data_IF_414390995677
#
_entry.id   IF_414390995677
#
_cell.length_a   1.000
_cell.length_b   1.000
_cell.length_c   1.000
_cell.angle_alpha   90.00
_cell.angle_beta   90.00
_cell.angle_gamma   90.00
#
_symmetry.space_group_name_H-M   'P 1'
#
loop_
_entity.id
_entity.type
_entity.pdbx_description
1 polymer ?
#
# COMPACT_ATOMS: atom_id res chain seq x y z
N UNK A 1 17.76 38.99 7.67
CA UNK A 1 17.49 37.40 8.85
C UNK A 1 16.63 36.29 7.69
N UNK A 2 17.05 35.89 6.87
CA UNK A 2 16.56 34.61 5.81
C UNK A 2 16.21 33.48 6.28
N UNK A 3 15.10 33.73 6.87
CA UNK A 3 14.71 31.83 7.01
C UNK A 3 14.48 31.27 5.68
N UNK A 4 15.81 30.29 5.95
CA UNK A 4 15.89 29.05 5.06
C UNK A 4 14.60 27.82 5.13
N UNK A 5 13.68 28.01 4.94
CA UNK A 5 12.90 26.90 4.80
C UNK A 5 13.61 25.34 4.56
N UNK A 6 13.88 24.78 4.97
CA UNK A 6 14.13 23.65 4.91
C UNK A 6 12.73 22.88 4.21
N UNK A 7 12.32 23.08 3.11
CA UNK A 7 11.85 22.10 2.18
C UNK A 7 11.97 20.55 2.79
N UNK A 8 11.78 20.25 3.68
CA UNK A 8 11.98 18.67 4.21
C UNK A 8 11.08 17.94 2.96
N UNK A 9 12.08 17.22 1.66
CA UNK A 9 12.11 16.55 0.83
C UNK A 9 10.92 15.09 1.19
N UNK A 10 9.90 14.93 0.72
CA UNK A 10 8.92 14.12 0.76
C UNK A 10 9.66 13.00 0.34
N UNK A 11 9.51 11.68 1.18
CA UNK A 11 10.29 10.61 1.28
C UNK A 11 9.41 9.77 -0.54
N UNK A 12 9.94 9.58 -1.33
CA UNK A 12 9.71 8.72 -2.80
C UNK A 12 8.92 7.62 -2.63
N UNK A 13 8.10 6.65 -3.09
CA UNK A 13 7.86 5.21 -2.94
C UNK A 13 6.94 5.38 -4.39
N UNK A 14 7.50 4.05 -4.87
CA UNK A 14 7.34 3.83 -6.10
C UNK A 14 6.44 2.50 -6.04
N UNK A 15 5.11 1.44 -6.66
CA UNK A 15 4.93 0.56 -6.76
C UNK A 15 4.38 -0.05 -8.12
N UNK A 16 5.06 -1.42 -8.11
CA UNK A 16 4.92 -2.16 -9.34
C UNK A 16 3.60 -3.25 -8.80
N UNK A 17 2.56 -2.61 -10.13
CA UNK A 17 1.80 -3.37 -9.13
C UNK A 17 0.04 -2.79 -8.56
N UNK A 18 0.60 -1.21 -9.17
CA UNK A 18 -0.29 -0.52 -7.71
C UNK A 18 -2.00 -0.69 -8.18
N UNK A 19 -2.67 -1.30 -8.66
CA UNK A 19 -3.97 -1.01 -9.47
C UNK A 19 -4.38 -2.47 -8.47
N UNK A 20 -3.52 -3.53 -7.69
CA UNK A 20 -3.98 -4.45 -7.11
C UNK A 20 -5.07 -4.07 -5.95
N UNK A 21 -5.92 -4.43 -5.31
CA UNK A 21 -6.75 -4.02 -4.26
C UNK A 21 -5.84 -3.59 -3.06
N UNK A 22 -4.69 -4.84 -2.64
CA UNK A 22 -4.15 -4.17 -1.07
C UNK A 22 -3.27 -3.33 -1.67
N UNK A 23 -2.42 -3.17 -2.65
CA UNK A 23 -1.34 -2.66 -2.92
C UNK A 23 -1.70 -1.03 -3.05
N UNK A 24 -3.14 -0.84 -4.15
CA UNK A 24 -3.64 0.46 -3.81
C UNK A 24 -3.83 0.87 -2.68
N UNK A 25 -4.53 0.34 -1.16
CA UNK A 25 -4.77 0.72 -0.34
C UNK A 25 -3.64 0.86 0.65
N UNK A 26 -2.43 0.46 -0.08
CA UNK A 26 -0.99 0.62 1.24
C UNK A 26 -0.73 1.56 0.17
N UNK A 27 -0.76 2.03 -0.69
CA UNK A 27 -0.27 3.08 -1.95
C UNK A 27 -0.84 4.39 -1.55
N UNK A 28 -2.23 4.29 -1.36
CA UNK A 28 -3.12 5.73 -0.54
C UNK A 28 -2.53 6.17 1.06
N UNK A 29 -2.53 4.93 1.34
CA UNK A 29 -2.08 4.93 2.99
C UNK A 29 -0.44 5.46 3.22
N UNK A 30 0.25 5.50 2.26
CA UNK A 30 1.29 6.01 1.97
C UNK A 30 1.45 7.43 1.68
N UNK A 31 0.61 7.95 0.90
CA UNK A 31 -0.10 8.95 -0.20
C UNK A 31 -0.02 9.94 1.29
N UNK A 32 -1.11 9.58 2.16
CA UNK A 32 -2.35 10.32 3.54
C UNK A 32 -0.78 10.36 4.47
N UNK A 33 0.06 9.62 4.55
CA UNK A 33 1.61 9.95 5.52
C UNK A 33 2.34 11.33 4.91
N UNK A 34 2.12 11.43 3.69
CA UNK A 34 2.83 12.79 3.37
C UNK A 34 3.87 12.20 1.81
N UNK A 35 4.38 10.91 1.53
CA UNK A 35 4.89 10.24 0.67
C UNK A 35 4.64 10.61 -0.42
N UNK A 36 5.40 10.91 -1.53
CA UNK A 36 5.24 11.15 -3.02
C UNK A 36 5.77 9.52 -3.76
N UNK A 37 3.89 9.21 -4.31
CA UNK A 37 3.70 7.94 -4.45
C UNK A 37 3.42 7.89 -6.17
N UNK A 38 4.23 6.90 -6.45
CA UNK A 38 4.08 6.92 -7.86
C UNK A 38 3.62 5.50 -8.20
N UNK A 39 3.58 4.55 -9.20
CA UNK A 39 3.23 3.48 -9.57
C UNK A 39 3.02 3.35 -11.23
N UNK A 40 2.85 1.85 -11.32
CA UNK A 40 2.42 0.94 -12.46
C UNK A 40 1.92 -0.09 -12.45
N UNK A 41 1.15 -0.40 -13.52
CA UNK A 41 0.06 -1.56 -13.57
C UNK A 41 -0.27 -1.85 -15.12
N UNK A 42 -0.55 -3.10 -15.30
CA UNK A 42 -1.37 -3.43 -16.64
C UNK A 42 -2.51 -3.11 -16.84
N UNK A 43 -2.88 -3.29 -15.73
CA UNK A 43 -4.69 -3.16 -15.37
C UNK A 43 -5.28 -2.29 -14.74
N UNK A 44 -6.73 -1.52 -15.01
CA UNK A 44 -6.62 -0.27 -14.65
C UNK A 44 -8.44 -0.33 -14.69
N UNK A 45 -8.61 -0.89 -13.53
CA UNK A 45 -10.41 -0.72 -13.24
C UNK A 45 -11.03 -0.42 -12.13
N UNK A 46 -12.30 0.55 -12.73
CA UNK A 46 -12.93 1.07 -11.20
C UNK A 46 -13.58 -0.22 -10.58
N UNK A 47 -13.38 -0.30 -9.25
CA UNK A 47 -12.93 1.38 -8.33
C UNK A 47 -11.91 1.59 -7.95
N UNK A 48 -10.68 1.00 -8.23
CA UNK A 48 -9.26 1.10 -7.21
C UNK A 48 -8.55 2.45 -8.22
N UNK A 49 -9.05 2.20 -9.59
CA UNK A 49 -8.24 3.48 -10.08
C UNK A 49 -8.97 4.73 -10.36
N UNK A 50 -9.91 4.84 -9.98
CA UNK A 50 -10.89 6.04 -9.83
C UNK A 50 -9.84 6.39 -8.28
N UNK A 51 -9.95 5.60 -7.35
CA UNK A 51 -9.37 6.54 -6.30
C UNK A 51 -8.28 6.80 -5.96
N UNK A 52 -7.43 6.21 -6.79
CA UNK A 52 -5.73 6.72 -7.19
C UNK A 52 -5.77 8.13 -7.58
N UNK A 53 -6.42 7.93 -8.50
CA UNK A 53 -6.30 9.37 -9.48
C UNK A 53 -7.48 10.77 -8.48
N UNK A 54 -8.36 10.08 -7.64
CA UNK A 54 -8.73 11.23 -6.62
C UNK A 54 -7.81 11.46 -5.88
N UNK A 55 -6.82 10.45 -5.20
CA UNK A 55 -6.11 10.40 -4.26
C UNK A 55 -4.89 11.13 -4.83
N UNK A 56 -4.88 11.84 -6.42
CA UNK A 56 -3.65 12.42 -7.08
C UNK A 56 -2.16 11.57 -6.85
N UNK A 57 -2.24 10.76 -7.08
CA UNK A 57 -1.60 9.84 -7.16
C UNK A 57 -0.87 9.40 -8.69
N UNK A 58 0.42 9.14 -9.11
CA UNK A 58 0.58 9.34 -10.35
C UNK A 58 0.89 8.06 -11.00
N UNK A 59 0.28 7.49 -11.49
CA UNK A 59 0.34 6.13 -12.19
C UNK A 59 0.10 5.92 -13.50
N UNK A 60 0.54 4.95 -14.04
CA UNK A 60 1.04 4.71 -15.83
C UNK A 60 0.52 3.10 -15.85
N UNK A 61 -0.27 3.14 -16.98
CA UNK A 61 -0.22 1.87 -17.88
C UNK A 61 1.28 1.46 -18.15
N UNK A 62 1.55 0.03 -18.52
CA UNK A 62 2.65 -1.41 -18.62
C UNK A 62 3.59 -0.83 -17.57
N UNK A 63 4.71 -1.54 -17.96
CA UNK A 63 5.94 -1.24 -17.11
C UNK A 63 7.07 -0.46 -17.97
N UNK A 64 7.63 0.31 -17.48
CA UNK A 64 8.19 1.55 -17.82
C UNK A 64 9.61 2.22 -16.83
N UNK A 65 10.58 0.99 -16.63
CA UNK A 65 12.03 1.32 -16.28
C UNK A 65 11.97 2.49 -16.06
N UNK A 66 12.31 3.28 -17.15
CA UNK A 66 12.95 4.73 -17.57
C UNK A 66 11.81 5.97 -16.63
N UNK A 67 10.68 5.46 -16.15
CA UNK A 67 9.64 6.24 -15.61
C UNK A 67 10.10 6.09 -14.23
N UNK A 68 11.11 5.09 -13.57
CA UNK A 68 11.23 4.76 -12.32
C UNK A 68 12.31 5.81 -11.70
N UNK A 69 11.55 6.67 -11.44
CA UNK A 69 12.77 8.25 -11.05
C UNK A 69 13.33 8.24 -9.33
N UNK A 70 14.60 6.94 -9.06
CA UNK A 70 15.33 6.70 -8.15
C UNK A 70 13.95 7.41 -6.83
N UNK A 71 13.33 6.36 -6.39
CA UNK A 71 12.85 6.20 -5.00
C UNK A 71 13.63 6.11 -4.10
N UNK A 72 12.79 6.17 -2.88
CA UNK A 72 13.71 5.84 -1.87
C UNK A 72 12.94 4.21 -1.16
N UNK A 73 12.25 3.90 -2.17
CA UNK A 73 11.53 2.44 -2.20
C UNK A 73 10.82 1.96 -2.73
N UNK A 74 11.21 0.69 -3.33
CA UNK A 74 9.76 0.10 -4.36
C UNK A 74 9.29 -0.69 -3.60
N UNK A 75 7.91 -0.65 -4.38
CA UNK A 75 7.41 -1.96 -3.70
C UNK A 75 6.64 -2.92 -4.47
N UNK A 76 6.92 -4.28 -4.24
CA UNK A 76 7.11 -4.84 -5.40
C UNK A 76 5.68 -5.96 -4.97
N UNK A 77 4.54 -6.21 -6.41
CA UNK A 77 3.96 -6.62 -5.93
C UNK A 77 3.72 -8.18 -6.68
N UNK A 78 2.93 -8.89 -6.02
CA UNK A 78 3.23 -10.35 -6.80
C UNK A 78 2.57 -10.84 -8.53
N UNK A 79 2.64 -9.39 -9.18
CA UNK A 79 2.18 -8.93 -10.49
C UNK A 79 3.65 -8.98 -11.33
N UNK A 80 4.81 -8.54 -10.52
CA UNK A 80 5.89 -8.57 -11.01
C UNK A 80 6.90 -10.04 -11.22
N UNK A 81 6.39 -10.41 -12.10
CA UNK A 81 6.82 -12.12 -12.49
C UNK A 81 8.68 -11.69 -12.27
N UNK A 82 9.11 -12.42 -12.65
CA UNK A 82 10.77 -12.26 -12.71
C UNK A 82 11.48 -12.33 -14.40
N UNK A 83 10.18 -11.63 -15.30
CA UNK A 83 10.89 -11.32 -16.79
C UNK A 83 9.88 -9.84 -16.58
N UNK A 84 9.34 -9.38 -15.34
CA UNK A 84 8.96 -8.06 -15.81
C UNK A 84 9.90 -7.04 -15.36
N UNK A 85 9.66 -5.87 -16.42
CA UNK A 85 11.16 -4.85 -17.07
C UNK A 85 11.36 -3.88 -15.81
N UNK A 86 10.43 -3.30 -15.10
CA UNK A 86 10.47 -3.02 -13.81
C UNK A 86 11.00 -3.92 -12.85
N UNK A 87 10.57 -4.67 -12.70
CA UNK A 87 11.35 -5.73 -11.61
C UNK A 87 12.91 -6.12 -12.14
N UNK A 88 13.16 -6.26 -12.66
CA UNK A 88 14.78 -6.48 -13.41
C UNK A 88 15.57 -5.05 -13.48
N UNK A 89 14.59 -4.30 -14.03
CA UNK A 89 16.10 -2.61 -13.84
C UNK A 89 16.06 -2.38 -11.97
N UNK A 90 15.10 -2.70 -11.22
CA UNK A 90 14.94 -2.54 -10.02
C UNK A 90 16.22 -3.62 -9.24
N UNK A 91 16.12 -4.67 -9.61
CA UNK A 91 17.53 -5.57 -9.52
C UNK A 91 18.73 -5.18 -9.94
N UNK A 92 18.95 -4.86 -11.15
CA UNK A 92 20.04 -4.42 -11.74
C UNK A 92 20.81 -3.32 -11.16
N UNK A 93 19.78 -1.78 -10.94
CA UNK A 93 20.45 -0.43 -10.36
C UNK A 93 20.45 -0.66 -8.98
N UNK A 94 19.91 -1.67 -8.20
CA UNK A 94 20.10 -2.06 -6.60
C UNK A 94 19.43 -0.69 -5.93
N UNK A 95 17.92 -1.17 -6.35
CA UNK A 95 17.33 0.04 -5.32
C UNK A 95 16.82 -0.50 -4.27
N UNK A 96 16.64 -0.17 -3.51
CA UNK A 96 15.85 -0.01 -2.22
C UNK A 96 14.25 -0.86 -2.99
N UNK A 97 14.27 -1.93 -2.42
CA UNK A 97 12.68 -2.61 -2.75
C UNK A 97 12.50 -3.63 -1.28
N UNK A 98 11.04 -3.61 -1.29
CA UNK A 98 10.29 -4.35 -0.44
C UNK A 98 9.27 -5.21 -1.09
N UNK A 99 8.93 -6.20 -0.44
CA UNK A 99 7.76 -6.94 -0.88
C UNK A 99 6.20 -6.34 -0.05
N UNK A 100 5.32 -6.67 -0.68
CA UNK A 100 4.10 -5.92 0.11
C UNK A 100 4.43 -6.24 1.62
N UNK A 101 4.45 -7.50 2.03
CA UNK A 101 4.12 -8.24 3.62
C UNK A 101 5.45 -7.53 4.21
N UNK A 102 6.39 -7.56 3.80
CA UNK A 102 7.51 -6.60 4.27
C UNK A 102 7.47 -5.33 4.65
N UNK A 103 6.55 -5.03 3.77
CA UNK A 103 6.42 -3.11 4.20
C UNK A 103 5.23 -3.53 5.07
N UNK A 104 4.36 -4.11 5.10
CA UNK A 104 3.17 -4.23 5.99
C UNK A 104 3.83 -4.35 7.36
N UNK A 105 4.78 -5.09 7.57
CA UNK A 105 5.68 -5.65 9.02
C UNK A 105 6.30 -4.41 9.34
N UNK A 106 7.15 -3.63 7.84
CA UNK A 106 7.82 -2.67 8.81
C UNK A 106 7.17 -1.13 9.37
N UNK A 107 6.37 -0.93 8.12
CA UNK A 107 5.70 0.56 8.58
C UNK A 107 4.22 0.47 9.26
N UNK A 108 3.53 -0.67 9.29
CA UNK A 108 2.31 -0.59 9.80
C UNK A 108 1.83 -1.43 11.42
N UNK A 109 2.60 -2.47 10.98
CA UNK A 109 2.35 -3.60 12.37
C UNK A 109 3.46 -2.90 13.61
N UNK A 110 2.69 -2.65 14.89
CA UNK A 110 3.39 -1.99 15.42
C UNK A 110 3.07 -2.83 16.79
N UNK A 111 3.60 -2.68 17.89
CA UNK A 111 3.46 -3.09 19.56
C UNK A 111 1.63 -3.73 20.00
N UNK A 112 0.35 -2.66 19.17
CA UNK A 112 -0.58 -2.63 19.62
C UNK A 112 -1.54 -3.11 18.34
N UNK A 113 -0.87 -4.06 17.66
CA UNK A 113 -1.70 -4.61 16.27
C UNK A 113 -2.34 -5.63 16.46
N UNK A 114 -3.55 -5.93 15.71
CA UNK A 114 -4.39 -7.05 16.21
C UNK A 114 -4.14 -7.84 14.39
N UNK A 115 -3.51 -8.70 14.36
CA UNK A 115 -3.52 -9.47 12.61
C UNK A 115 -4.45 -10.60 13.20
N UNK A 116 -5.46 -10.49 12.34
CA UNK A 116 -6.53 -11.74 12.03
C UNK A 116 -6.05 -13.02 10.76
N UNK A 117 -5.51 -13.89 11.18
CA UNK A 117 -4.77 -14.88 10.43
C UNK A 117 -6.16 -16.46 10.14
N UNK A 118 -5.65 -16.95 8.83
CA UNK A 118 -6.53 -18.22 8.81
C UNK A 118 -6.54 -18.56 7.49
N UNK A 119 -7.33 -19.68 7.19
CA UNK A 119 -7.68 -20.17 5.41
C UNK A 119 -8.64 -19.50 5.39
N UNK A 120 -9.91 -19.15 5.68
CA UNK A 120 -11.23 -18.26 5.55
C UNK A 120 -11.67 -16.97 6.47
N UNK A 121 -12.00 -16.07 6.46
CA UNK A 121 -12.89 -15.12 7.30
C UNK A 121 -11.93 -14.00 7.57
N UNK A 122 -10.41 -14.03 7.27
CA UNK A 122 -9.70 -12.87 7.33
C UNK A 122 -10.49 -11.51 7.50
N UNK A 123 -10.67 -11.15 6.28
CA UNK A 123 -11.13 -9.88 5.53
C UNK A 123 -12.38 -9.46 6.72
N UNK A 124 -13.65 -10.62 6.51
CA UNK A 124 -15.04 -10.40 7.41
C UNK A 124 -14.39 -10.14 9.17
N UNK A 125 -13.12 -10.79 9.31
CA UNK A 125 -13.29 -11.06 10.97
C UNK A 125 -12.47 -9.24 11.18
N UNK A 126 -11.63 -9.05 10.10
CA UNK A 126 -10.75 -7.55 10.26
C UNK A 126 -11.62 -6.65 9.94
N UNK A 127 -12.55 -6.66 9.10
CA UNK A 127 -13.79 -5.92 8.95
C UNK A 127 -14.44 -5.84 10.38
N UNK A 128 -15.28 -6.49 10.76
CA UNK A 128 -15.80 -6.63 11.94
C UNK A 128 -15.44 -6.17 13.17
N UNK A 129 -14.33 -6.36 13.52
CA UNK A 129 -13.20 -5.94 14.63
C UNK A 129 -13.06 -4.53 14.30
N UNK A 130 -12.77 -4.10 13.08
CA UNK A 130 -12.71 -2.13 12.49
C UNK A 130 -13.93 -1.38 12.87
N UNK A 131 -15.05 -2.32 12.64
CA UNK A 131 -16.60 -1.51 13.09
C UNK A 131 -16.67 -1.80 14.16
N UNK A 132 -16.30 -2.95 15.28
CA UNK A 132 -16.52 -2.91 16.70
C UNK A 132 -15.91 -1.44 17.60
N UNK A 133 -14.84 -1.73 16.96
CA UNK A 133 -13.68 -0.59 17.30
C UNK A 133 -14.02 0.75 17.11
N UNK A 134 -14.89 0.96 16.04
CA UNK A 134 -15.45 2.61 15.74
C UNK A 134 -16.71 2.66 16.61
N UNK A 135 -17.36 1.57 17.12
CA UNK A 135 -18.31 2.12 17.60
C UNK A 135 -18.34 2.07 18.96
N UNK A 136 -17.08 1.44 19.19
CA UNK A 136 -16.45 1.41 20.94
C UNK A 136 -15.87 3.05 20.84
N UNK A 137 -15.83 3.94 20.26
CA UNK A 137 -15.01 5.29 20.25
C UNK A 137 -13.66 5.40 19.92
N UNK A 138 -13.16 4.41 19.20
CA UNK A 138 -11.29 4.22 18.59
C UNK A 138 -11.83 4.48 17.77
N UNK A 139 -10.44 4.98 17.23
CA UNK A 139 -10.19 5.18 15.91
C UNK A 139 -9.08 4.29 15.41
N UNK A 140 -8.89 3.07 14.97
CA UNK A 140 -8.46 1.72 14.52
C UNK A 140 -7.99 2.43 12.99
N UNK A 141 -6.50 2.36 13.00
CA UNK A 141 -5.82 1.85 11.58
C UNK A 141 -6.41 0.49 10.97
N UNK A 142 -6.46 0.17 9.52
CA UNK A 142 -7.13 -0.62 9.77
C UNK A 142 -6.44 -1.36 7.97
N UNK A 143 -6.33 -2.17 7.58
CA UNK A 143 -5.84 -2.81 6.12
C UNK A 143 -6.69 -4.27 6.02
N UNK A 144 -7.37 -4.54 4.94
CA UNK A 144 -7.92 -5.98 4.32
C UNK A 144 -8.03 -5.85 2.64
N UNK A 145 -8.27 -7.16 2.24
CA UNK A 145 -8.32 -7.22 0.62
C UNK A 145 -9.72 -6.59 0.61
N UNK A 146 -10.57 -5.57 0.86
CA UNK A 146 -11.95 -5.63 0.35
C UNK A 146 -12.25 -4.01 0.58
N UNK A 147 -13.26 -3.91 0.52
CA UNK A 147 -14.32 -2.63 0.15
C UNK A 147 -15.16 -2.51 1.15
N UNK A 148 -15.16 -1.70 2.01
CA UNK A 148 -16.25 -1.45 2.92
C UNK A 148 -17.28 -0.54 2.93
N UNK A 149 -18.25 0.04 2.61
CA UNK A 149 -19.24 0.40 2.78
C UNK A 149 -19.20 1.77 3.49
N UNK A 150 -17.91 1.95 3.96
CA UNK A 150 -17.71 3.33 5.35
C UNK A 150 -16.44 4.08 4.07
N UNK A 151 -16.77 5.39 4.49
CA UNK A 151 -16.20 6.66 3.84
C UNK A 151 -14.22 6.49 3.58
N UNK A 152 -14.19 5.56 4.20
CA UNK A 152 -12.90 4.87 3.69
C UNK A 152 -11.82 3.61 3.59
N UNK A 153 -11.82 3.84 2.34
CA UNK A 153 -11.52 2.19 0.98
C UNK A 153 -10.49 1.77 1.78
N UNK A 154 -10.81 0.55 1.99
CA UNK A 154 -10.33 -0.95 2.33
C UNK A 154 -8.96 -0.66 3.56
N UNK A 155 -8.58 0.63 3.44
CA UNK A 155 -7.25 1.12 4.63
C UNK A 155 -7.17 2.32 4.96
N UNK A 156 -7.28 2.50 6.23
CA UNK A 156 -7.71 3.81 6.89
C UNK A 156 -6.29 4.19 7.90
N UNK A 157 -4.94 4.60 7.87
CA UNK A 157 -4.33 4.92 8.86
C UNK A 157 -4.07 6.24 9.31
N UNK A 158 -4.48 5.96 10.75
CA UNK A 158 -4.58 7.32 11.53
C UNK A 158 -3.79 6.45 12.67
N UNK A 159 -2.69 7.52 13.48
CA UNK A 159 -2.29 6.62 14.58
C UNK A 159 -2.71 7.37 16.20
N UNK A 160 -2.96 5.44 16.56
CA UNK A 160 -2.06 4.98 17.62
C UNK A 160 -2.37 2.87 17.14
N UNK A 161 -3.97 3.03 16.52
CA UNK A 161 -3.54 1.34 16.72
C UNK A 161 -4.33 0.58 15.69
N UNK A 162 -3.57 -0.16 15.32
CA UNK A 162 -3.31 -1.11 13.75
C UNK A 162 -4.15 -2.48 13.46
N UNK A 163 -5.11 -2.72 12.81
CA UNK A 163 -5.33 -3.95 12.17
C UNK A 163 -5.21 -4.40 11.16
N UNK A 164 -4.70 -6.08 11.36
CA UNK A 164 -4.05 -6.48 10.10
C UNK A 164 -4.70 -7.96 9.43
N UNK A 165 -5.50 -8.07 8.49
CA UNK A 165 -5.48 -9.24 7.98
C UNK A 165 -4.36 -9.89 7.20
N UNK A 166 -3.59 -10.56 7.34
CA UNK A 166 -2.49 -11.19 6.78
C UNK A 166 -3.18 -11.96 4.74
N UNK A 167 -2.63 -11.55 4.32
CA UNK A 167 -2.90 -11.98 3.00
C UNK A 167 -2.71 -13.65 2.46
N UNK A 168 -3.08 -13.79 1.80
CA UNK A 168 -3.18 -15.24 1.68
C UNK A 168 -2.03 -15.97 0.97
N UNK A 169 -1.04 -16.43 1.87
CA UNK A 169 -0.26 -16.90 0.95
C UNK A 169 -0.28 -18.08 -0.03
N UNK A 170 -0.96 -17.83 -1.39
CA UNK A 170 -1.10 -19.27 -2.41
C UNK A 170 0.17 -19.25 -2.01
N UNK A 171 0.83 -20.83 -1.74
CA UNK A 171 2.09 -20.84 -2.27
C UNK A 171 1.65 -21.55 -3.75
N UNK A 172 2.37 -21.50 -4.70
CA UNK A 172 2.08 -21.95 -5.95
C UNK A 172 2.26 -23.37 -5.84
N UNK A 173 1.92 -24.35 -6.63
CA UNK A 173 1.97 -25.58 -6.70
C UNK A 173 3.71 -25.82 -7.03
#
# INVERSE_FOLDING_TARGET
>A
MRLEFFEVMAKKIHFIGICGVAMSALALAFKRQGWKVTGSDVGFYPPVSTHLKEAGIDFYPGWHPEKINKPDLVVVGNVASSTNPEWLYVQEHKLNYKSYPEVIAEYFVKKNSIVCAGTYGKTTSTALLTWILKEAGFDPNYMFGGLMAMPTNGAYINTPLQFFSSPSQTVPP
#
